data_IF_483431721366
#
_entry.id   IF_483431721366
#
_cell.length_a   1.000
_cell.length_b   1.000
_cell.length_c   1.000
_cell.angle_alpha   90.00
_cell.angle_beta   90.00
_cell.angle_gamma   90.00
#
_symmetry.space_group_name_H-M   'P 1'
#
loop_
_entity.id
_entity.type
_entity.pdbx_description
1 polymer ?
#
# COMPACT_ATOMS: atom_id res chain seq x y z
N UNK A 1 -6.49 -46.20 -45.38
CA UNK A 1 -6.98 -45.13 -45.16
C UNK A 1 -6.48 -44.61 -43.64
N UNK A 2 -6.11 -43.56 -43.73
CA UNK A 2 -5.82 -42.12 -42.63
C UNK A 2 -5.22 -42.67 -40.64
N UNK A 3 -4.51 -42.34 -40.44
CA UNK A 3 -3.77 -40.97 -40.21
C UNK A 3 -2.75 -40.91 -39.08
N UNK A 4 -1.25 -41.14 -39.39
CA UNK A 4 -0.80 -40.85 -37.69
C UNK A 4 -1.16 -39.28 -37.28
N UNK A 5 -1.00 -39.40 -36.32
CA UNK A 5 0.18 -37.95 -35.14
C UNK A 5 0.14 -38.31 -33.90
N UNK A 6 1.18 -37.97 -33.38
CA UNK A 6 1.43 -37.17 -31.87
C UNK A 6 0.71 -37.51 -30.86
N UNK A 7 2.17 -37.81 -29.97
CA UNK A 7 2.39 -37.50 -28.27
C UNK A 7 2.46 -35.98 -27.99
N UNK A 8 2.07 -35.19 -26.88
CA UNK A 8 2.09 -33.96 -26.35
C UNK A 8 1.62 -34.20 -24.88
N UNK A 9 2.78 -34.60 -24.13
CA UNK A 9 3.60 -33.84 -23.33
C UNK A 9 3.03 -32.60 -22.67
N UNK A 10 1.78 -32.97 -20.98
CA UNK A 10 1.50 -32.03 -20.93
C UNK A 10 2.41 -31.35 -19.85
N UNK A 11 3.47 -30.41 -20.29
CA UNK A 11 4.26 -29.64 -19.75
C UNK A 11 3.06 -28.54 -18.58
N UNK A 12 3.19 -28.92 -17.09
CA UNK A 12 2.82 -28.26 -16.06
C UNK A 12 3.81 -27.10 -15.88
N UNK A 13 3.18 -26.10 -16.81
CA UNK A 13 3.66 -24.55 -16.90
C UNK A 13 3.53 -23.93 -14.96
N UNK A 14 4.29 -24.17 -14.31
CA UNK A 14 4.69 -23.64 -13.00
C UNK A 14 4.54 -21.91 -13.53
N UNK A 15 3.85 -21.39 -13.71
CA UNK A 15 3.59 -19.89 -13.70
C UNK A 15 4.17 -19.25 -12.50
N UNK A 16 5.10 -18.93 -12.74
CA UNK A 16 5.52 -18.11 -11.38
C UNK A 16 4.99 -16.79 -11.27
N UNK A 17 4.05 -16.73 -10.28
CA UNK A 17 3.35 -15.33 -9.65
C UNK A 17 4.55 -14.93 -9.28
N UNK A 18 4.85 -13.88 -9.89
CA UNK A 18 5.64 -12.87 -10.28
C UNK A 18 4.72 -12.09 -9.47
N UNK A 19 4.19 -11.91 -8.42
CA UNK A 19 3.81 -10.66 -8.14
C UNK A 19 4.49 -9.66 -8.46
N UNK A 20 4.53 -8.36 -8.96
CA UNK A 20 5.34 -7.56 -9.46
C UNK A 20 5.84 -6.99 -8.17
N UNK A 21 6.60 -6.39 -7.75
CA UNK A 21 7.26 -5.46 -7.02
C UNK A 21 6.84 -4.34 -7.24
N UNK A 22 6.61 -3.93 -8.98
CA UNK A 22 6.29 -3.01 -9.58
C UNK A 22 5.15 -2.15 -8.82
N UNK A 23 3.85 -3.07 -8.62
CA UNK A 23 2.85 -2.99 -8.04
C UNK A 23 2.49 -1.87 -6.97
N UNK A 24 3.88 -2.53 -6.12
CA UNK A 24 3.21 -1.75 -4.85
C UNK A 24 4.13 -0.86 -4.30
N UNK A 25 5.97 -0.68 -5.03
CA UNK A 25 6.77 0.00 -5.03
C UNK A 25 5.99 2.13 -5.49
N UNK A 26 6.98 2.89 -5.38
CA UNK A 26 6.64 4.15 -5.96
C UNK A 26 5.37 5.08 -4.69
N UNK A 27 4.92 6.34 -5.91
CA UNK A 27 3.95 6.92 -5.04
C UNK A 27 2.60 6.46 -5.06
N UNK A 28 1.82 6.92 -4.33
CA UNK A 28 0.58 6.53 -3.67
C UNK A 28 0.03 8.23 -3.70
N UNK A 29 -1.12 8.06 -3.51
CA UNK A 29 -2.14 9.99 -3.47
C UNK A 29 -3.46 9.47 -3.01
N UNK A 30 -3.97 10.27 -2.03
CA UNK A 30 -5.32 10.01 -1.55
C UNK A 30 -5.74 11.11 -0.71
N UNK A 31 -6.80 10.18 0.41
CA UNK A 31 -7.30 11.38 1.43
C UNK A 31 -7.72 10.25 3.09
N UNK A 32 -7.65 11.17 3.91
CA UNK A 32 -8.45 10.25 5.23
C UNK A 32 -9.12 10.84 5.40
N UNK A 33 -9.88 10.02 6.55
CA UNK A 33 -11.04 10.63 6.67
C UNK A 33 -11.20 9.91 8.12
N UNK A 34 -11.82 10.86 9.39
CA UNK A 34 -11.74 10.39 10.52
C UNK A 34 -13.38 10.61 10.87
N UNK A 35 -13.09 9.20 12.30
CA UNK A 35 -14.75 9.23 12.48
C UNK A 35 -16.12 10.44 12.96
N UNK A 36 -15.37 11.62 13.12
CA UNK A 36 -15.74 12.94 13.39
C UNK A 36 -16.33 13.58 12.42
N UNK A 37 -15.68 13.26 11.01
CA UNK A 37 -16.03 13.74 9.95
C UNK A 37 -15.06 14.63 9.38
N UNK A 38 -13.87 14.74 9.96
CA UNK A 38 -12.81 15.64 9.26
C UNK A 38 -12.17 14.78 7.99
N UNK A 39 -12.01 15.26 7.41
CA UNK A 39 -10.79 15.03 6.11
C UNK A 39 -9.65 15.69 5.94
N UNK A 40 -8.81 14.97 5.03
CA UNK A 40 -7.51 15.67 4.36
C UNK A 40 -6.81 14.94 3.59
N UNK A 41 -6.01 15.51 2.91
CA UNK A 41 -5.07 14.81 1.63
C UNK A 41 -3.71 14.05 2.72
N UNK A 42 -3.46 12.60 1.51
CA UNK A 42 -2.99 11.97 2.25
C UNK A 42 -1.87 11.44 0.77
N UNK A 43 -0.40 11.77 1.00
CA UNK A 43 0.39 11.27 -0.19
C UNK A 43 1.13 10.35 1.24
N UNK A 44 1.41 8.98 0.05
CA UNK A 44 2.55 7.86 0.49
C UNK A 44 3.69 7.43 -0.46
N UNK A 45 4.91 7.13 -0.13
CA UNK A 45 6.04 7.29 -1.32
C UNK A 45 6.44 5.51 -0.61
N UNK A 46 6.33 4.68 -0.96
CA UNK A 46 6.46 3.19 -0.67
C UNK A 46 7.75 2.43 -1.38
N UNK A 47 8.27 1.60 -0.57
CA UNK A 47 10.07 1.62 -1.08
C UNK A 47 10.04 -0.16 -0.73
N UNK A 48 10.79 -0.62 -1.31
CA UNK A 48 10.76 -2.49 -0.86
C UNK A 48 12.44 -2.03 -1.02
N UNK A 49 13.07 -3.08 0.56
CA UNK A 49 14.06 -3.00 1.16
C UNK A 49 14.99 -3.88 0.60
N UNK A 50 16.30 -3.79 0.42
CA UNK A 50 17.17 -5.17 0.62
C UNK A 50 16.90 -6.50 1.18
N UNK A 51 16.36 -6.27 2.33
CA UNK A 51 15.89 -7.40 3.19
C UNK A 51 14.32 -8.39 2.61
N UNK A 52 13.52 -7.59 1.59
CA UNK A 52 12.52 -7.89 1.39
C UNK A 52 11.33 -7.39 1.59
N UNK A 53 11.55 -6.35 2.80
CA UNK A 53 10.27 -5.45 3.93
C UNK A 53 10.55 -4.19 3.05
N UNK A 54 9.54 -3.72 3.45
CA UNK A 54 8.86 -2.22 2.55
C UNK A 54 8.86 -1.55 4.07
N UNK A 55 8.76 -0.01 3.16
CA UNK A 55 9.12 0.97 4.23
C UNK A 55 8.04 1.67 3.15
N UNK A 56 6.75 2.71 3.76
CA UNK A 56 6.14 4.00 3.47
C UNK A 56 6.25 5.10 4.09
N UNK A 57 7.13 6.16 3.55
CA UNK A 57 6.91 7.29 4.15
C UNK A 57 5.39 8.02 3.99
N UNK A 58 4.91 8.23 4.73
CA UNK A 58 3.44 8.58 4.91
C UNK A 58 3.44 10.05 5.23
N UNK A 59 2.78 11.08 4.20
CA UNK A 59 2.66 12.31 4.59
C UNK A 59 1.01 12.90 4.56
N UNK A 60 1.10 13.87 5.48
CA UNK A 60 -0.56 14.87 5.58
C UNK A 60 0.15 16.08 5.39
N UNK A 61 0.29 16.87 4.43
CA UNK A 61 1.24 17.64 4.28
C UNK A 61 0.58 19.19 5.10
N UNK A 62 -0.90 19.29 5.01
CA UNK A 62 -1.59 20.55 5.20
C UNK A 62 -1.92 20.35 6.95
N UNK A 63 -1.14 19.27 7.53
CA UNK A 63 -1.23 18.79 8.74
C UNK A 63 -0.11 19.31 9.29
N UNK A 64 0.98 19.28 8.72
CA UNK A 64 2.62 19.33 9.27
C UNK A 64 2.99 17.70 9.33
N UNK A 65 2.10 16.67 8.81
CA UNK A 65 2.79 15.69 9.85
C UNK A 65 2.97 14.60 8.48
N UNK A 66 4.27 13.29 8.91
CA UNK A 66 5.51 12.93 8.29
C UNK A 66 5.56 11.68 9.21
N UNK A 67 5.44 10.64 8.60
CA UNK A 67 6.13 9.11 9.37
C UNK A 67 6.29 8.10 8.38
N UNK A 68 6.97 7.47 9.02
CA UNK A 68 7.43 6.04 8.11
C UNK A 68 6.59 4.80 8.79
N UNK A 69 5.72 4.19 8.45
CA UNK A 69 5.55 3.24 8.26
C UNK A 69 6.07 1.61 7.84
N UNK A 70 6.90 0.52 8.80
CA UNK A 70 7.13 -0.61 7.87
C UNK A 70 6.11 -1.66 7.95
N UNK A 71 6.94 -2.38 6.41
CA UNK A 71 5.58 -3.18 5.60
C UNK A 71 6.30 -4.88 5.43
N UNK A 72 5.02 -5.68 5.50
CA UNK A 72 5.84 -7.05 5.19
C UNK A 72 5.28 -7.68 4.28
N UNK A 73 5.80 -8.04 3.20
CA UNK A 73 4.68 -8.77 2.03
C UNK A 73 3.95 -10.30 2.73
N UNK A 74 2.72 -10.35 2.67
CA UNK A 74 2.06 -11.47 3.23
C UNK A 74 1.15 -11.88 1.75
N UNK A 75 1.60 -12.89 1.09
CA UNK A 75 1.20 -14.19 0.14
C UNK A 75 0.69 -13.27 -0.96
N UNK A 76 -0.39 -12.21 -1.36
CA UNK A 76 -0.79 -11.63 -2.15
C UNK A 76 -0.66 -10.42 -2.05
N UNK A 77 -0.42 -9.51 -0.54
CA UNK A 77 -0.30 -8.31 -0.23
C UNK A 77 0.61 -7.66 -0.25
N UNK A 78 0.89 -6.28 0.70
CA UNK A 78 2.07 -6.08 1.87
C UNK A 78 1.13 -4.96 3.03
N UNK A 79 1.51 -5.50 3.83
CA UNK A 79 0.66 -5.23 5.49
C UNK A 79 1.88 -4.19 6.00
N UNK A 80 1.38 -3.13 6.63
CA UNK A 80 2.34 -2.28 6.89
C UNK A 80 1.07 -2.07 8.45
N UNK A 81 2.25 -1.90 9.21
CA UNK A 81 1.61 -1.60 10.44
C UNK A 81 2.72 -0.76 11.65
N UNK A 82 2.08 0.10 12.18
CA UNK A 82 2.99 0.97 13.35
C UNK A 82 2.26 1.78 14.26
N UNK A 83 2.93 2.48 15.18
CA UNK A 83 2.23 3.53 16.14
C UNK A 83 3.11 4.92 15.69
N UNK A 84 2.33 5.77 15.63
CA UNK A 84 3.16 7.18 15.26
C UNK A 84 2.54 8.53 16.62
N UNK A 85 3.33 9.18 16.84
CA UNK A 85 3.24 10.12 17.28
C UNK A 85 3.28 11.18 16.93
N UNK A 86 1.72 11.85 16.25
CA UNK A 86 1.32 12.61 15.52
C UNK A 86 1.88 14.48 16.05
N UNK A 87 1.33 14.61 17.22
CA UNK A 87 1.47 15.97 18.14
C UNK A 87 1.40 15.58 19.81
N UNK A 88 1.70 16.53 20.60
CA UNK A 88 1.15 16.49 21.84
C UNK A 88 -0.40 16.09 22.01
N UNK A 89 -1.05 17.03 21.38
CA UNK A 89 -2.45 17.64 21.44
C UNK A 89 -2.96 16.15 20.92
N UNK A 90 -2.54 15.99 19.50
CA UNK A 90 -3.23 14.17 18.96
C UNK A 90 -3.39 13.14 19.63
N UNK A 91 -1.99 13.13 20.05
CA UNK A 91 -1.10 12.13 21.19
C UNK A 91 -0.50 10.69 20.01
N UNK A 92 -0.61 9.87 20.47
CA UNK A 92 -0.21 8.29 19.02
C UNK A 92 -1.18 7.73 18.66
N UNK A 93 -1.12 7.40 17.22
CA UNK A 93 -2.15 6.71 16.50
C UNK A 93 -1.36 5.23 16.06
N UNK A 94 -2.17 4.51 16.64
CA UNK A 94 -1.98 2.48 16.23
C UNK A 94 -2.52 2.80 14.46
N UNK A 95 -1.95 2.40 13.78
CA UNK A 95 -1.98 2.63 12.39
C UNK A 95 -1.60 0.45 11.30
N UNK A 96 -3.05 0.60 11.07
CA UNK A 96 -2.70 -1.07 9.81
C UNK A 96 -3.33 -0.80 8.83
N UNK A 97 -2.67 -0.90 7.82
CA UNK A 97 -2.88 -0.98 6.55
C UNK A 97 -1.95 -1.50 5.66
N UNK A 98 -2.72 -2.11 4.27
CA UNK A 98 -2.47 -2.86 3.46
C UNK A 98 -2.31 -2.19 2.09
N UNK A 99 -1.14 -2.76 1.18
CA UNK A 99 -1.31 -2.57 -0.37
C UNK A 99 -1.79 -3.80 -0.92
N UNK A 100 -3.12 -4.10 -1.56
CA UNK A 100 -4.01 -5.06 -2.75
C UNK A 100 -4.30 -4.45 -3.41
N UNK A 101 -4.22 -5.36 -4.75
CA UNK A 101 -5.14 -4.78 -5.96
C UNK A 101 -5.59 -3.62 -6.15
N UNK A 102 -4.01 -2.96 -6.40
CA UNK A 102 -4.16 -1.43 -6.87
C UNK A 102 -4.35 -0.38 -5.70
N UNK A 103 -4.13 -0.69 -4.50
CA UNK A 103 -4.84 0.53 -3.63
C UNK A 103 -4.18 0.38 -2.45
N UNK A 104 -3.95 1.52 -1.63
CA UNK A 104 -3.16 1.40 -0.58
C UNK A 104 -3.92 2.12 0.48
N UNK A 105 -4.81 1.36 1.52
CA UNK A 105 -5.65 1.46 2.25
C UNK A 105 -5.40 0.98 4.06
N UNK A 106 -6.34 1.83 4.61
CA UNK A 106 -5.61 1.20 6.43
C UNK A 106 -6.52 2.29 7.06
N UNK A 107 -6.85 1.62 8.10
CA UNK A 107 -7.45 2.50 9.29
C UNK A 107 -6.32 3.26 10.44
N UNK A 108 -6.49 4.15 11.61
CA UNK A 108 -5.53 4.28 12.38
C UNK A 108 -6.70 5.08 13.27
N UNK A 109 -6.27 4.71 14.74
CA UNK A 109 -6.80 4.43 15.62
C UNK A 109 -5.83 5.40 17.06
N UNK A 110 -6.55 6.54 17.46
CA UNK A 110 -6.09 6.30 18.85
C UNK A 110 -6.93 7.04 19.88
N UNK A 111 -6.34 7.73 20.80
CA UNK A 111 -7.54 8.36 22.15
C UNK A 111 -8.69 9.38 21.58
N UNK A 112 -8.14 10.47 20.83
CA UNK A 112 -8.81 11.15 20.48
C UNK A 112 -9.57 11.70 18.56
N UNK A 113 -8.52 10.79 18.06
CA UNK A 113 -9.25 10.74 16.46
C UNK A 113 -8.61 9.06 16.10
N UNK A 114 -9.80 8.77 15.17
CA UNK A 114 -9.88 7.21 14.73
C UNK A 114 -10.44 7.43 13.11
N UNK A 115 -10.21 6.53 12.24
CA UNK A 115 -10.34 6.90 10.97
C UNK A 115 -9.86 5.68 9.85
N UNK A 116 -10.23 5.92 9.06
CA UNK A 116 -9.68 5.34 7.38
C UNK A 116 -8.81 5.79 6.00
N UNK A 117 -7.72 5.58 5.80
CA UNK A 117 -7.62 6.03 5.31
C UNK A 117 -7.38 5.33 3.15
N UNK A 118 -7.61 5.87 2.24
CA UNK A 118 -7.58 5.16 0.85
C UNK A 118 -7.16 6.28 -0.07
N UNK A 119 -5.38 5.59 -0.80
CA UNK A 119 -4.87 6.11 -1.67
C UNK A 119 -5.02 5.11 -2.90
N UNK A 120 -4.48 5.69 -3.95
CA UNK A 120 -4.30 5.39 -5.15
C UNK A 120 -2.78 5.59 -5.99
N UNK A 121 -2.75 5.10 -7.44
CA UNK A 121 -1.87 5.53 -7.82
C UNK A 121 -2.18 7.00 -8.71
N UNK A 122 -0.66 8.18 -8.37
CA UNK A 122 -1.54 9.26 -8.99
C UNK A 122 -1.45 8.98 -10.53
N UNK A 123 -2.93 10.01 -10.95
CA UNK A 123 -3.32 9.77 -12.21
C UNK A 123 -1.97 10.30 -13.28
N UNK A 124 -1.14 9.79 -14.10
CA UNK A 124 0.11 10.44 -15.23
C UNK A 124 -0.67 11.82 -15.81
N UNK A 125 -0.41 12.42 -15.24
CA UNK A 125 -0.71 13.99 -15.45
C UNK A 125 0.14 13.68 -17.24
N UNK A 126 -0.86 13.87 -18.39
CA UNK A 126 0.09 13.94 -19.56
C UNK A 126 1.87 15.42 -19.57
N UNK A 127 1.71 14.81 -20.16
CA UNK A 127 3.54 15.66 -20.28
C UNK A 127 2.77 16.65 -21.56
N UNK A 128 2.83 17.75 -20.99
CA UNK A 128 2.49 19.26 -22.13
C UNK A 128 3.46 19.33 -23.03
#
# INVERSE_FOLDING_TARGET
MRRNVFLLLCLMTAIGLVLAADGVTGSWEGSFQTQDGFFGALTAEVNALPDGTYKAMVAAADQGVQFELPGKKQEDKVAFAGTIQVSPEIGSLDIQAEIANGKFSGTFKGTTYSGTFELKRPEKKPAD
#
